data_IF_166023987048
#
_entry.id   IF_166023987048
#
_cell.length_a   1.000
_cell.length_b   1.000
_cell.length_c   1.000
_cell.angle_alpha   90.00
_cell.angle_beta   90.00
_cell.angle_gamma   90.00
#
_symmetry.space_group_name_H-M   'P 1'
#
loop_
_entity.id
_entity.type
_entity.pdbx_description
1 polymer ?
#
# COMPACT_ATOMS: atom_id res chain seq x y z
N UNK A 1 -26.75 -40.11 -21.24
CA UNK A 1 -24.73 -39.83 -21.04
C UNK A 1 -24.48 -38.83 -20.98
N UNK A 2 -24.44 -37.97 -20.38
CA UNK A 2 -24.93 -36.21 -19.91
C UNK A 2 -24.78 -36.04 -18.51
N UNK A 3 -25.37 -36.62 -17.78
CA UNK A 3 -25.56 -36.41 -16.29
C UNK A 3 -24.01 -35.85 -15.33
N UNK A 4 -23.21 -37.00 -15.35
CA UNK A 4 -22.17 -37.49 -14.67
C UNK A 4 -21.04 -36.15 -15.21
N UNK A 5 -20.92 -35.59 -16.39
CA UNK A 5 -20.12 -34.96 -17.06
C UNK A 5 -19.82 -33.59 -16.38
N UNK A 6 -21.33 -33.23 -16.85
CA UNK A 6 -21.39 -31.84 -16.30
C UNK A 6 -20.91 -31.68 -14.71
N UNK A 7 -20.87 -32.57 -13.55
CA UNK A 7 -21.33 -32.23 -12.72
C UNK A 7 -19.45 -32.25 -12.38
N UNK A 8 -18.29 -32.87 -13.06
CA UNK A 8 -16.94 -32.90 -12.69
C UNK A 8 -16.78 -31.52 -13.63
N UNK A 9 -16.87 -30.88 -14.89
CA UNK A 9 -16.99 -29.54 -15.26
C UNK A 9 -17.17 -28.81 -14.23
N UNK A 10 -18.11 -28.81 -13.50
CA UNK A 10 -18.69 -27.70 -12.46
C UNK A 10 -17.66 -28.10 -11.21
N UNK A 11 -17.35 -28.78 -10.90
CA UNK A 11 -16.50 -29.56 -9.71
C UNK A 11 -14.81 -28.72 -10.10
N UNK A 12 -14.47 -28.87 -11.14
CA UNK A 12 -13.38 -28.32 -11.91
C UNK A 12 -13.47 -27.00 -11.88
N UNK A 13 -14.55 -26.23 -12.42
CA UNK A 13 -14.32 -24.74 -12.31
C UNK A 13 -15.05 -24.12 -10.46
N UNK A 14 -15.33 -25.02 -9.91
CA UNK A 14 -15.20 -24.71 -8.06
C UNK A 14 -13.74 -24.45 -7.73
N UNK A 15 -13.49 -25.49 -7.76
CA UNK A 15 -12.13 -25.31 -7.54
C UNK A 15 -10.81 -24.81 -7.84
N UNK A 16 -10.85 -24.50 -9.33
CA UNK A 16 -10.36 -23.09 -10.14
C UNK A 16 -10.52 -22.21 -9.83
N UNK A 17 -11.54 -21.48 -9.21
CA UNK A 17 -11.29 -20.18 -8.52
C UNK A 17 -11.31 -19.97 -7.01
N UNK A 18 -11.62 -21.52 -6.34
CA UNK A 18 -11.17 -21.13 -4.79
C UNK A 18 -9.46 -21.23 -4.84
N UNK A 19 -8.86 -22.04 -5.89
CA UNK A 19 -7.31 -21.57 -5.97
C UNK A 19 -6.82 -20.08 -6.01
N UNK A 20 -7.83 -19.63 -7.11
CA UNK A 20 -7.06 -18.12 -7.39
C UNK A 20 -7.40 -17.25 -6.15
N UNK A 21 -8.92 -17.69 -4.90
CA UNK A 21 -8.94 -17.03 -4.04
C UNK A 21 -7.64 -16.66 -3.49
N UNK A 22 -6.81 -17.88 -2.67
CA UNK A 22 -6.06 -18.06 -2.15
C UNK A 22 -4.40 -17.10 -2.41
N UNK A 23 -4.41 -16.74 -3.61
CA UNK A 23 -3.36 -15.89 -4.04
C UNK A 23 -3.48 -14.64 -3.43
N UNK A 24 -4.72 -14.12 -2.96
CA UNK A 24 -4.90 -12.50 -2.75
C UNK A 24 -4.43 -11.94 -1.81
N UNK A 25 -3.13 -11.14 -2.28
CA UNK A 25 -2.03 -9.91 -2.07
C UNK A 25 -1.67 -9.91 -0.31
N UNK A 26 -0.83 -10.62 -0.26
CA UNK A 26 0.49 -10.13 0.93
C UNK A 26 0.80 -8.93 0.62
N UNK A 27 0.20 -7.78 0.93
CA UNK A 27 0.45 -6.17 0.74
C UNK A 27 1.26 -6.39 2.29
N UNK A 28 2.69 -5.95 1.85
CA UNK A 28 3.48 -5.25 3.07
C UNK A 28 2.73 -4.31 3.88
N UNK A 29 2.17 -3.82 5.28
CA UNK A 29 1.55 -2.86 5.62
C UNK A 29 2.80 -1.69 5.72
N UNK A 30 2.38 -0.51 5.40
CA UNK A 30 3.19 0.61 5.28
C UNK A 30 3.16 1.00 6.42
N UNK A 31 4.39 1.51 7.31
CA UNK A 31 4.52 2.41 8.13
C UNK A 31 4.09 3.03 8.37
N UNK A 32 3.02 3.62 9.60
CA UNK A 32 2.23 5.14 9.85
C UNK A 32 2.38 5.55 11.13
N UNK A 33 2.24 7.07 11.09
CA UNK A 33 2.79 7.87 12.38
C UNK A 33 1.43 9.18 12.29
N UNK A 34 1.21 9.26 13.99
CA UNK A 34 0.28 10.52 13.71
C UNK A 34 1.15 11.69 14.30
N UNK A 35 1.34 12.58 13.98
CA UNK A 35 1.48 13.88 13.55
C UNK A 35 0.28 14.96 14.18
N UNK A 36 0.45 16.42 14.45
CA UNK A 36 -0.20 17.48 14.92
C UNK A 36 -1.13 17.39 13.23
N UNK A 37 -0.46 17.56 12.14
CA UNK A 37 -1.00 17.68 11.04
C UNK A 37 -1.94 16.53 10.54
N UNK A 38 -1.52 15.33 11.19
CA UNK A 38 -2.51 14.23 10.76
C UNK A 38 -1.82 12.91 10.47
N UNK A 39 -2.40 12.10 9.75
CA UNK A 39 -1.73 10.50 9.77
C UNK A 39 -0.73 11.06 8.38
N UNK A 40 0.63 10.17 8.99
CA UNK A 40 1.53 9.45 7.74
C UNK A 40 1.84 8.69 7.22
N UNK A 41 1.54 8.29 6.43
CA UNK A 41 2.33 6.77 5.58
C UNK A 41 3.75 6.98 5.36
N UNK A 42 4.65 6.26 5.54
CA UNK A 42 5.92 6.08 5.13
C UNK A 42 6.28 5.06 4.09
N UNK A 43 7.49 4.49 3.77
CA UNK A 43 8.00 3.58 3.51
C UNK A 43 9.17 2.78 4.02
N UNK A 44 9.94 1.48 4.04
CA UNK A 44 10.57 0.92 4.84
C UNK A 44 11.80 0.44 3.91
N UNK A 45 12.51 1.27 3.96
CA UNK A 45 13.96 1.47 2.87
C UNK A 45 15.26 0.60 3.41
N UNK A 46 16.08 0.85 2.74
CA UNK A 46 17.42 -0.30 3.41
C UNK A 46 18.41 1.18 3.11
N UNK A 47 19.42 0.96 4.29
CA UNK A 47 20.38 1.70 3.85
C UNK A 47 21.73 1.11 3.07
N UNK A 48 22.48 2.02 1.93
CA UNK A 48 22.65 1.76 1.13
C UNK A 48 24.15 0.35 1.54
N UNK A 49 24.49 1.22 2.84
CA UNK A 49 26.17 0.54 3.23
C UNK A 49 26.04 -0.63 3.71
N UNK A 50 24.93 -0.78 4.98
CA UNK A 50 24.91 -1.78 5.96
C UNK A 50 23.53 -3.03 5.57
N UNK A 51 22.53 -2.17 5.04
CA UNK A 51 21.26 -3.25 5.25
C UNK A 51 20.52 -2.70 5.91
N UNK A 52 20.50 -2.27 6.38
CA UNK A 52 20.06 -1.99 7.35
C UNK A 52 18.28 -1.31 7.19
N UNK A 53 17.28 -1.79 7.64
CA UNK A 53 15.73 -1.18 7.71
C UNK A 53 15.40 0.31 7.98
N UNK A 54 15.15 1.15 7.28
CA UNK A 54 14.86 2.56 7.75
C UNK A 54 13.66 2.79 7.28
N UNK A 55 13.00 3.55 8.04
CA UNK A 55 11.59 3.95 8.00
C UNK A 55 11.58 5.29 7.51
N UNK A 56 11.28 5.20 6.27
CA UNK A 56 11.42 6.65 5.62
C UNK A 56 9.92 7.76 5.57
N UNK A 57 10.11 8.73 5.58
CA UNK A 57 8.64 9.61 5.44
C UNK A 57 8.73 10.92 4.86
N UNK A 58 9.07 11.00 3.43
CA UNK A 58 9.33 12.05 2.63
C UNK A 58 8.83 13.12 2.23
N UNK A 59 8.52 14.12 2.12
CA UNK A 59 8.02 15.45 1.71
C UNK A 59 6.95 15.91 2.49
N UNK A 60 7.25 15.53 3.81
CA UNK A 60 5.94 15.92 4.70
C UNK A 60 5.91 17.49 4.33
N UNK A 61 4.73 18.17 4.72
CA UNK A 61 4.35 20.12 4.33
C UNK A 61 5.01 20.23 6.01
N UNK A 62 5.86 20.91 6.10
CA UNK A 62 5.73 21.93 7.54
C UNK A 62 4.94 23.42 7.47
N UNK A 63 4.91 24.15 6.52
CA UNK A 63 4.23 25.05 6.31
C UNK A 63 3.14 25.07 5.20
N UNK A 64 2.72 25.85 4.86
CA UNK A 64 1.44 26.34 3.76
C UNK A 64 2.54 26.74 2.97
N UNK A 65 2.16 25.93 1.44
CA UNK A 65 2.97 26.28 0.48
C UNK A 65 3.02 28.04 -0.24
N UNK A 66 4.10 28.68 0.02
CA UNK A 66 4.51 29.93 -0.75
C UNK A 66 4.17 30.26 -2.12
N UNK A 67 3.09 30.39 -2.49
CA UNK A 67 2.21 30.21 -3.88
C UNK A 67 0.98 31.51 -3.30
N UNK A 68 0.98 31.72 -4.97
CA UNK A 68 -0.04 33.91 -4.79
C UNK A 68 0.44 34.30 -3.19
N UNK A 69 -0.84 34.37 -2.69
CA UNK A 69 -0.38 35.28 -1.49
C UNK A 69 0.17 34.79 -0.55
N UNK A 70 0.87 34.15 -0.33
CA UNK A 70 2.07 33.44 1.05
C UNK A 70 3.31 33.53 0.03
N UNK A 71 3.28 34.32 -1.11
CA UNK A 71 4.79 34.43 -1.66
C UNK A 71 5.39 35.70 -0.94
N UNK A 72 6.59 35.85 -0.52
CA UNK A 72 7.97 36.90 0.36
C UNK A 72 7.23 36.85 1.39
N UNK A 73 5.91 36.07 2.19
CA UNK A 73 5.65 36.27 3.68
C UNK A 73 6.33 35.00 4.69
N UNK A 74 6.37 35.00 6.13
CA UNK A 74 6.99 34.35 6.69
C UNK A 74 5.77 32.85 6.67
N UNK A 75 6.37 31.81 6.47
CA UNK A 75 5.50 30.17 6.44
C UNK A 75 5.14 30.25 7.86
N UNK A 76 3.60 29.97 7.74
CA UNK A 76 2.72 29.08 8.84
C UNK A 76 2.96 28.18 8.50
#
# INVERSE_FOLDING_TARGET
MTRKTWFIVAYVCLTSAAICCSLTSLSPSLPRVRVESGELSGSIDNTAVTGRPLYAFLGIPYASPPVYKNRFKVGV
#
